data_IF_091257265214
#
_entry.id   IF_091257265214
#
_cell.length_a   1.000
_cell.length_b   1.000
_cell.length_c   1.000
_cell.angle_alpha   90.00
_cell.angle_beta   90.00
_cell.angle_gamma   90.00
#
_symmetry.space_group_name_H-M   'P 1'
#
loop_
_entity.id
_entity.type
_entity.pdbx_description
1 polymer ?
#
# COMPACT_ATOMS: atom_id res chain seq x y z
N UNK A 1 -10.69 -15.64 -17.73
CA UNK A 1 -11.61 -14.72 -16.76
C UNK A 1 -11.39 -13.69 -18.05
N UNK A 2 -12.53 -13.12 -18.06
CA UNK A 2 -13.26 -12.33 -19.06
C UNK A 2 -12.44 -11.30 -19.43
N UNK A 3 -12.13 -11.11 -20.84
CA UNK A 3 -11.36 -10.01 -21.95
C UNK A 3 -11.67 -8.52 -21.70
N UNK A 4 -12.87 -7.77 -20.81
CA UNK A 4 -12.85 -6.36 -20.99
C UNK A 4 -13.47 -5.71 -19.61
N UNK A 5 -12.87 -5.97 -18.73
CA UNK A 5 -12.54 -5.15 -17.40
C UNK A 5 -11.54 -5.17 -17.16
N UNK A 6 -11.51 -3.58 -16.66
CA UNK A 6 -11.16 -3.32 -14.58
C UNK A 6 -12.00 -1.84 -14.95
N UNK A 7 -13.18 -1.76 -14.18
CA UNK A 7 -12.87 -0.71 -13.42
C UNK A 7 -11.81 -0.47 -12.71
N UNK A 8 -11.09 1.06 -12.19
CA UNK A 8 -10.62 0.84 -11.47
C UNK A 8 -11.31 0.35 -10.16
N UNK A 9 -11.08 -0.69 -9.55
CA UNK A 9 -11.20 -1.10 -8.45
C UNK A 9 -9.88 -1.40 -6.83
N UNK A 10 -9.12 -0.88 -7.76
CA UNK A 10 -7.23 -1.02 -6.96
C UNK A 10 -7.14 0.71 -6.52
N UNK A 11 -6.86 0.67 -5.29
CA UNK A 11 -6.08 2.48 -4.98
C UNK A 11 -4.69 2.20 -6.06
N UNK A 12 -4.44 3.00 -6.26
CA UNK A 12 -2.99 3.69 -6.27
C UNK A 12 -2.33 3.84 -4.99
N UNK A 13 -0.89 4.15 -4.90
CA UNK A 13 0.12 4.32 -3.63
C UNK A 13 -0.82 5.56 -3.43
N UNK A 14 -0.70 6.78 -3.94
CA UNK A 14 -1.57 7.93 -3.58
C UNK A 14 -3.29 7.89 -3.05
N UNK A 15 -3.82 6.88 -3.62
CA UNK A 15 -4.86 6.96 -3.08
C UNK A 15 -4.93 6.17 -1.29
N UNK A 16 -4.21 5.44 -1.58
CA UNK A 16 -4.11 4.59 -0.01
C UNK A 16 -3.10 5.48 0.74
N UNK A 17 -2.70 6.09 0.58
CA UNK A 17 -1.63 7.22 1.52
C UNK A 17 -2.84 8.41 1.60
N UNK A 18 -3.25 9.09 0.97
CA UNK A 18 -4.87 9.88 1.39
C UNK A 18 -6.11 9.34 2.05
N UNK A 19 -6.08 8.29 1.81
CA UNK A 19 -6.94 7.42 3.51
C UNK A 19 -5.29 7.37 4.52
N UNK A 20 -4.81 6.95 4.45
CA UNK A 20 -3.83 7.15 5.74
C UNK A 20 -3.90 8.65 6.54
N UNK A 21 -3.91 9.50 5.70
CA UNK A 21 -3.80 11.08 6.33
C UNK A 21 -4.96 11.71 6.54
N UNK A 22 -5.94 10.64 6.86
CA UNK A 22 -7.51 10.64 6.42
C UNK A 22 -7.63 10.23 7.71
N UNK A 23 -7.56 8.82 8.22
CA UNK A 23 -7.80 8.19 9.29
C UNK A 23 -6.45 8.55 10.48
N UNK A 24 -5.70 8.90 10.35
CA UNK A 24 -4.70 8.76 11.01
C UNK A 24 -4.16 7.84 11.62
N UNK A 25 -4.19 6.56 11.22
CA UNK A 25 -3.51 5.01 11.82
C UNK A 25 -2.60 4.83 12.47
N UNK A 26 -2.29 4.51 13.49
CA UNK A 26 -0.92 4.10 14.34
C UNK A 26 0.52 3.59 13.38
N UNK A 27 -0.04 3.03 12.65
CA UNK A 27 0.45 2.01 11.48
C UNK A 27 -0.07 1.54 9.97
N UNK A 28 0.38 1.65 8.86
CA UNK A 28 -0.24 1.14 8.02
C UNK A 28 0.42 0.02 7.37
N UNK A 29 -0.37 -0.75 6.99
CA UNK A 29 0.71 -1.95 6.11
C UNK A 29 0.16 -2.16 4.45
N UNK A 30 0.62 -2.08 3.25
CA UNK A 30 0.87 -2.02 2.09
C UNK A 30 0.76 -3.57 1.77
N UNK A 31 -0.39 -3.87 1.38
CA UNK A 31 -0.28 -5.13 0.53
C UNK A 31 -1.54 -5.30 -0.67
N UNK A 32 -1.58 -6.82 -0.85
CA UNK A 32 -2.15 -6.92 -2.44
C UNK A 32 -1.32 -6.21 -3.48
N UNK A 33 -0.08 -6.45 -3.57
CA UNK A 33 0.78 -5.54 -4.38
C UNK A 33 1.01 -6.49 -5.23
N UNK A 34 0.96 -5.91 -6.57
CA UNK A 34 1.57 -6.36 -8.12
C UNK A 34 3.28 -6.30 -8.37
N UNK A 35 3.29 -7.37 -8.92
CA UNK A 35 4.50 -7.70 -9.33
C UNK A 35 5.75 -6.59 -9.81
N UNK A 36 5.03 -5.79 -10.20
CA UNK A 36 5.63 -4.28 -10.88
C UNK A 36 6.61 -3.49 -9.63
N UNK A 37 5.87 -3.48 -8.93
CA UNK A 37 6.44 -3.12 -7.21
C UNK A 37 7.67 -3.82 -6.80
N UNK A 38 8.09 -5.17 -7.45
CA UNK A 38 8.69 -5.79 -6.39
C UNK A 38 10.22 -4.98 -6.51
N UNK A 39 11.50 -4.96 -5.80
CA UNK A 39 12.48 -4.10 -6.06
C UNK A 39 11.99 -2.68 -5.67
N UNK A 40 11.16 -2.09 -5.40
CA UNK A 40 10.45 -0.53 -4.99
C UNK A 40 11.22 -0.33 -3.35
N UNK A 41 11.49 0.64 -2.88
CA UNK A 41 10.91 1.24 -1.65
C UNK A 41 9.45 1.77 -1.56
N UNK A 42 8.75 1.09 -1.26
CA UNK A 42 7.54 1.31 -0.83
C UNK A 42 7.10 2.22 -0.12
N UNK A 43 7.87 1.69 1.24
CA UNK A 43 7.94 3.17 2.30
C UNK A 43 8.12 3.69 2.47
N UNK A 44 9.63 3.87 1.62
CA UNK A 44 10.08 5.04 1.63
C UNK A 44 9.31 6.11 0.39
N UNK A 45 8.70 5.65 -0.66
CA UNK A 45 7.82 5.90 -1.46
C UNK A 45 6.38 6.80 -0.77
N UNK A 46 6.03 5.69 0.40
CA UNK A 46 4.82 6.07 1.44
C UNK A 46 4.88 7.35 2.03
N UNK A 47 6.12 6.90 2.47
CA UNK A 47 6.78 8.17 3.60
C UNK A 47 6.26 9.71 2.83
N UNK A 48 7.06 9.47 1.41
CA UNK A 48 6.98 10.96 1.05
C UNK A 48 5.02 11.82 0.89
N UNK A 49 4.79 10.80 0.57
CA UNK A 49 2.89 11.30 0.67
C UNK A 49 1.95 11.10 2.25
N UNK A 50 2.79 10.50 2.96
CA UNK A 50 2.42 10.24 4.63
C UNK A 50 3.67 9.56 5.26
N UNK A 51 3.72 10.95 6.15
CA UNK A 51 5.18 10.37 7.21
C UNK A 51 4.82 9.40 8.50
N UNK A 52 3.55 9.23 8.51
CA UNK A 52 3.27 7.98 9.30
C UNK A 52 4.11 6.32 9.18
N UNK A 53 3.97 5.59 10.21
CA UNK A 53 4.94 3.75 10.42
C UNK A 53 4.09 2.96 9.15
N UNK A 54 4.63 3.00 7.97
CA UNK A 54 3.90 2.39 6.63
C UNK A 54 5.01 1.17 6.57
N UNK A 55 4.47 -0.18 6.15
CA UNK A 55 5.09 -1.60 6.52
C UNK A 55 4.19 -1.84 5.00
N UNK A 56 5.59 -2.30 3.97
CA UNK A 56 5.38 -2.97 3.25
C UNK A 56 5.31 -4.73 3.34
N UNK A 57 4.24 -5.27 2.85
CA UNK A 57 3.79 -6.42 3.18
C UNK A 57 4.50 -7.58 2.40
N UNK A 58 5.62 -8.37 2.68
CA UNK A 58 5.73 -10.16 2.48
C UNK A 58 5.07 -11.15 2.69
N UNK A 59 5.26 -12.33 1.87
CA UNK A 59 5.24 -13.26 2.55
C UNK A 59 5.32 -13.99 3.55
N UNK A 60 4.87 -14.20 4.49
CA UNK A 60 4.93 -14.63 5.46
C UNK A 60 5.32 -13.57 6.77
N UNK A 61 5.20 -12.61 6.34
CA UNK A 61 5.42 -11.46 7.81
C UNK A 61 4.13 -11.46 8.84
N UNK A 62 4.97 -11.44 9.92
CA UNK A 62 4.29 -11.81 11.29
C UNK A 62 4.45 -10.52 12.38
N UNK A 63 3.37 -9.53 12.40
CA UNK A 63 3.01 -8.32 13.18
C UNK A 63 2.85 -8.54 14.73
N UNK A 64 3.34 -7.73 15.50
CA UNK A 64 2.50 -7.68 17.28
C UNK A 64 2.37 -6.21 16.85
N UNK A 65 0.90 -5.89 16.93
CA UNK A 65 0.26 -5.25 17.26
C UNK A 65 -0.05 -4.11 18.62
#
# INVERSE_FOLDING_TARGET
FWRDKPTAKHLELVDAMRIARLAEPRTVLLTHLYPEWDGVDLESKAKELWPGMTIEAWDGLRLEI
#
